data_IF_926018975470
#
_entry.id   IF_926018975470
#
_cell.length_a   1.000
_cell.length_b   1.000
_cell.length_c   1.000
_cell.angle_alpha   90.00
_cell.angle_beta   90.00
_cell.angle_gamma   90.00
#
_symmetry.space_group_name_H-M   'P 1'
#
loop_
_entity.id
_entity.type
_entity.pdbx_description
1 polymer ?
#
# COMPACT_ATOMS: atom_id res chain seq x y z
N UNK A 1 -11.95 -20.81 -20.71
CA UNK A 1 -12.65 -20.50 -19.44
C UNK A 1 -11.41 -20.88 -18.31
N UNK A 2 -10.72 -19.43 -18.03
CA UNK A 2 -10.26 -19.77 -16.30
C UNK A 2 -11.28 -19.94 -15.66
N UNK A 3 -11.33 -21.02 -15.11
CA UNK A 3 -11.90 -21.21 -13.37
C UNK A 3 -11.20 -20.81 -12.52
N UNK A 4 -12.03 -19.47 -11.89
CA UNK A 4 -11.12 -18.97 -10.55
C UNK A 4 -12.01 -19.26 -9.62
N UNK A 5 -11.60 -19.87 -8.45
CA UNK A 5 -12.14 -20.16 -7.07
C UNK A 5 -12.27 -18.68 -6.61
N UNK A 6 -13.56 -18.64 -6.16
CA UNK A 6 -13.84 -17.16 -5.41
C UNK A 6 -14.14 -18.00 -3.65
N UNK A 7 -13.98 -17.22 -3.24
CA UNK A 7 -13.95 -17.22 -1.31
C UNK A 7 -14.72 -16.22 -0.98
N UNK A 8 -15.82 -15.96 -0.26
CA UNK A 8 -16.22 -14.98 0.38
C UNK A 8 -16.88 -14.68 1.48
N UNK A 9 -14.87 -14.82 2.14
CA UNK A 9 -14.58 -14.89 3.63
C UNK A 9 -13.64 -13.48 4.01
N UNK A 10 -13.51 -12.83 4.86
CA UNK A 10 -12.64 -12.18 4.90
C UNK A 10 -11.20 -12.78 5.02
N UNK A 11 -10.39 -11.88 4.49
CA UNK A 11 -8.99 -12.87 4.31
C UNK A 11 -8.16 -12.93 5.68
N UNK A 12 -7.65 -14.52 5.93
CA UNK A 12 -6.92 -14.67 6.89
C UNK A 12 -6.19 -15.46 6.30
N UNK A 13 -4.84 -15.65 7.08
CA UNK A 13 -3.69 -16.86 6.34
C UNK A 13 -4.55 -18.28 6.90
N UNK A 14 -3.72 -18.99 6.35
CA UNK A 14 -4.08 -20.66 5.75
C UNK A 14 -5.70 -20.74 5.28
N UNK A 15 -6.58 -19.43 5.08
CA UNK A 15 -8.04 -19.86 4.22
C UNK A 15 -7.94 -20.92 3.35
N UNK A 16 -7.09 -20.71 2.20
CA UNK A 16 -6.83 -21.75 1.29
C UNK A 16 -6.19 -23.06 1.49
N UNK A 17 -5.53 -23.30 2.87
CA UNK A 17 -5.02 -24.78 2.97
C UNK A 17 -3.72 -25.09 2.12
N UNK A 18 -3.35 -23.80 1.42
CA UNK A 18 -1.62 -23.73 0.51
C UNK A 18 -1.04 -22.52 0.47
N UNK A 19 0.32 -22.38 0.27
CA UNK A 19 0.63 -21.60 -0.31
C UNK A 19 1.09 -21.07 -1.34
N UNK A 20 1.19 -19.91 -1.85
CA UNK A 20 0.97 -19.05 -2.89
C UNK A 20 2.49 -18.58 -3.33
N UNK A 21 3.15 -18.66 -4.62
CA UNK A 21 4.65 -17.94 -5.03
C UNK A 21 4.23 -16.94 -4.98
N UNK A 22 3.10 -16.17 -5.37
CA UNK A 22 2.63 -14.95 -5.95
C UNK A 22 1.25 -14.63 -4.89
N UNK A 23 1.24 -13.42 -4.41
CA UNK A 23 -0.03 -12.79 -3.64
C UNK A 23 -0.47 -11.66 -4.49
N UNK A 24 -1.59 -11.20 -4.80
CA UNK A 24 -1.59 -10.36 -5.84
C UNK A 24 -2.72 -9.83 -4.76
N UNK A 25 -2.53 -8.15 -4.43
CA UNK A 25 -3.57 -7.39 -3.71
C UNK A 25 -3.62 -6.00 -4.45
N UNK A 26 -4.51 -5.27 -4.64
CA UNK A 26 -4.35 -4.22 -5.55
C UNK A 26 -6.10 -3.73 -4.66
N UNK A 27 -5.62 -2.34 -4.83
CA UNK A 27 -6.49 -1.47 -4.02
C UNK A 27 -7.55 -1.43 -2.77
N UNK A 28 -6.93 -2.51 -2.08
CA UNK A 28 -7.22 -3.07 -0.60
C UNK A 28 -6.59 -2.81 0.52
N UNK A 29 -5.52 -2.67 0.32
CA UNK A 29 -4.77 -2.31 1.54
C UNK A 29 -5.02 -0.69 2.18
N UNK A 30 -5.49 -0.11 1.82
CA UNK A 30 -5.77 1.19 2.22
C UNK A 30 -7.23 1.14 2.97
N UNK A 31 -8.12 0.51 3.01
CA UNK A 31 -9.08 -0.33 3.34
C UNK A 31 -8.65 -0.03 4.56
N UNK A 32 -7.97 -1.17 5.15
CA UNK A 32 -7.58 -2.15 5.99
C UNK A 32 -6.98 -1.39 7.31
N UNK A 33 -7.70 -1.54 8.18
CA UNK A 33 -7.77 -0.37 9.77
C UNK A 33 -5.97 -1.18 10.32
N UNK A 34 -5.88 -2.79 10.08
CA UNK A 34 -4.22 -3.01 10.76
C UNK A 34 -3.46 -3.22 9.39
N UNK A 35 -3.31 -2.46 8.65
CA UNK A 35 -2.53 -3.13 7.32
C UNK A 35 -0.91 -3.48 7.71
N UNK A 36 -0.54 -3.64 8.63
CA UNK A 36 0.59 -4.46 9.08
C UNK A 36 0.48 -5.64 9.15
N UNK A 37 -0.92 -6.44 10.37
CA UNK A 37 -0.74 -7.41 10.37
C UNK A 37 -1.53 -8.57 9.53
N UNK A 38 -2.37 -7.65 8.69
CA UNK A 38 -2.62 -7.66 7.15
C UNK A 38 -2.08 -8.44 6.40
N UNK A 39 -0.48 -7.65 6.16
CA UNK A 39 0.56 -7.80 5.49
C UNK A 39 1.40 -8.98 6.19
N UNK A 40 1.42 -8.93 7.69
CA UNK A 40 2.02 -10.18 7.90
C UNK A 40 1.06 -11.52 7.93
N UNK A 41 -0.16 -11.56 7.75
CA UNK A 41 -1.15 -13.21 7.43
C UNK A 41 -0.45 -13.13 6.09
N UNK A 42 -0.82 -12.49 5.00
CA UNK A 42 -0.45 -12.75 3.42
C UNK A 42 0.74 -13.12 3.41
N UNK A 43 2.33 -12.72 4.42
CA UNK A 43 3.33 -13.29 4.36
C UNK A 43 3.85 -14.75 4.78
N UNK A 44 2.30 -14.96 5.64
CA UNK A 44 2.66 -16.52 6.00
C UNK A 44 1.79 -17.45 4.86
N UNK A 45 1.24 -16.71 3.90
CA UNK A 45 0.44 -17.98 2.72
C UNK A 45 1.45 -17.71 1.94
N UNK A 46 2.66 -17.03 1.81
CA UNK A 46 3.64 -16.94 0.80
C UNK A 46 4.67 -18.61 1.03
N UNK A 47 5.46 -18.72 -0.24
CA UNK A 47 6.03 -20.07 -0.23
C UNK A 47 7.54 -18.78 0.27
N UNK A 48 8.52 -19.91 0.41
CA UNK A 48 9.68 -19.15 0.53
C UNK A 48 10.16 -18.51 -0.97
N UNK A 49 10.58 -17.35 -0.48
CA UNK A 49 11.33 -16.28 -1.78
C UNK A 49 9.91 -16.37 -2.43
N UNK A 50 8.04 -16.60 -2.29
CA UNK A 50 7.53 -15.72 -2.73
C UNK A 50 6.75 -14.24 -2.89
N UNK A 51 6.22 -14.06 -3.98
CA UNK A 51 6.58 -12.92 -4.33
C UNK A 51 4.89 -11.87 -3.66
N UNK A 52 5.33 -10.87 -3.17
CA UNK A 52 3.55 -9.89 -3.09
C UNK A 52 3.58 -8.60 -3.77
N UNK A 53 2.90 -8.86 -4.70
CA UNK A 53 2.44 -7.41 -5.63
C UNK A 53 1.25 -6.39 -5.15
N UNK A 54 1.69 -5.10 -4.61
CA UNK A 54 0.64 -4.30 -4.30
C UNK A 54 0.39 -3.23 -5.21
N UNK A 55 -0.57 -2.71 -5.20
CA UNK A 55 -1.11 -1.43 -5.67
C UNK A 55 -1.89 -0.87 -5.04
N UNK A 56 -1.81 0.29 -4.43
CA UNK A 56 -2.73 1.36 -3.96
C UNK A 56 -2.39 2.33 -4.40
N UNK A 57 -3.37 3.68 -4.18
CA UNK A 57 -3.64 5.62 -4.22
C UNK A 57 -2.49 5.67 -4.04
N UNK A 58 -1.37 6.45 -4.83
CA UNK A 58 -0.67 7.90 -4.15
C UNK A 58 -1.32 9.04 -3.93
N UNK A 59 -0.62 9.04 -2.52
CA UNK A 59 -1.01 10.61 -2.00
C UNK A 59 -0.50 11.78 -2.65
N UNK A 60 0.31 11.76 -3.33
CA UNK A 60 0.89 12.63 -4.44
C UNK A 60 -0.48 13.44 -5.11
N UNK A 61 -1.44 12.74 -5.37
CA UNK A 61 -2.28 13.21 -6.22
C UNK A 61 -3.29 14.11 -5.80
N UNK A 62 -3.33 14.06 -4.32
CA UNK A 62 -4.14 14.78 -3.78
C UNK A 62 -3.93 16.13 -3.41
N UNK A 63 -2.12 16.43 -3.28
CA UNK A 63 -1.91 17.51 -3.05
C UNK A 63 -2.28 18.83 -3.72
N UNK A 64 -3.48 18.40 -5.38
CA UNK A 64 -3.47 19.12 -6.26
C UNK A 64 -4.75 19.08 -6.14
N UNK A 65 -5.61 18.79 -5.59
CA UNK A 65 -7.38 19.27 -5.69
C UNK A 65 -7.67 19.57 -4.82
N UNK A 66 -8.92 20.15 -5.53
CA UNK A 66 -9.59 21.26 -4.50
C UNK A 66 -10.31 19.99 -3.06
N UNK A 67 -10.83 20.70 -2.29
CA UNK A 67 -11.46 19.93 -0.84
C UNK A 67 -12.88 19.57 -1.07
N UNK A 68 -13.08 20.08 -2.37
CA UNK A 68 -14.43 19.31 -2.99
C UNK A 68 -14.43 18.11 -3.79
N UNK A 69 -13.18 17.32 -3.89
CA UNK A 69 -13.09 16.60 -4.77
C UNK A 69 -13.67 14.95 -3.76
N UNK A 70 -14.20 14.17 -4.57
CA UNK A 70 -14.57 13.05 -4.08
C UNK A 70 -13.91 12.16 -3.47
N UNK A 71 -12.71 12.26 -4.20
CA UNK A 71 -11.57 11.26 -3.03
C UNK A 71 -10.96 11.86 -1.45
N UNK A 72 -11.16 12.67 -0.88
CA UNK A 72 -11.53 13.60 0.49
C UNK A 72 -12.21 12.47 1.13
N UNK A 73 -13.45 12.28 0.36
CA UNK A 73 -14.66 10.98 0.96
C UNK A 73 -14.74 9.96 0.72
N UNK A 74 -13.94 9.01 0.14
CA UNK A 74 -13.99 8.07 0.08
C UNK A 74 -13.16 7.26 1.33
N UNK A 75 -14.08 5.98 1.90
CA UNK A 75 -13.59 5.37 2.69
C UNK A 75 -12.23 4.86 2.98
N UNK A 76 -11.04 5.83 2.25
CA UNK A 76 -9.74 5.09 2.42
C UNK A 76 -9.39 5.97 3.89
N UNK A 77 -8.64 4.40 4.72
CA UNK A 77 -8.11 4.50 6.21
C UNK A 77 -6.95 5.18 6.20
N UNK A 78 -6.08 5.14 5.03
CA UNK A 78 -4.87 5.09 4.91
C UNK A 78 -4.54 5.65 3.65
N UNK A 79 -3.81 7.10 3.40
CA UNK A 79 -3.50 7.71 2.20
C UNK A 79 -1.71 7.01 2.08
N UNK A 80 -1.21 6.25 1.25
CA UNK A 80 -0.43 5.98 0.96
C UNK A 80 0.82 7.13 -0.14
N UNK A 81 2.53 6.82 0.45
CA UNK A 81 3.15 7.79 -0.31
C UNK A 81 3.81 6.45 -0.90
N UNK A 82 4.66 6.34 -1.85
CA UNK A 82 5.96 5.41 -2.11
C UNK A 82 6.83 4.98 -0.93
N UNK A 83 7.53 5.92 -0.29
CA UNK A 83 7.89 5.21 1.27
C UNK A 83 7.59 5.01 2.54
N UNK A 84 6.23 5.61 2.26
CA UNK A 84 5.15 5.24 3.59
C UNK A 84 5.09 3.90 3.80
N UNK A 85 4.45 3.36 2.10
CA UNK A 85 4.02 1.90 1.79
C UNK A 85 5.39 0.84 2.21
N UNK A 86 6.48 1.25 1.60
CA UNK A 86 8.01 0.65 1.45
C UNK A 86 8.04 0.06 2.79
N UNK A 87 8.03 1.21 3.68
CA UNK A 87 8.32 0.90 4.99
C UNK A 87 7.87 -0.07 5.81
N UNK A 88 6.45 0.19 5.44
CA UNK A 88 5.20 -0.83 5.75
C UNK A 88 5.56 -2.35 5.80
N UNK A 89 5.65 -2.36 4.27
CA UNK A 89 6.41 -3.34 3.96
C UNK A 89 7.52 -3.88 4.30
N UNK A 90 9.06 -3.40 4.69
CA UNK A 90 9.47 -3.77 5.78
C UNK A 90 9.72 -4.25 6.70
N UNK A 91 8.54 -3.41 7.58
CA UNK A 91 8.07 -3.90 9.12
C UNK A 91 7.23 -5.03 8.51
N UNK A 92 6.72 -5.67 7.73
CA UNK A 92 5.75 -6.67 7.34
C UNK A 92 6.68 -7.70 7.20
N UNK A 93 7.92 -7.43 6.88
CA UNK A 93 9.05 -8.82 6.76
C UNK A 93 9.31 -8.91 5.10
N UNK A 94 8.74 -8.03 4.07
CA UNK A 94 9.08 -7.85 3.14
C UNK A 94 10.76 -6.66 2.63
N UNK A 95 11.29 -7.77 1.54
CA UNK A 95 12.33 -7.10 0.76
C UNK A 95 11.72 -6.19 -0.62
N UNK A 96 11.95 -5.37 -0.76
CA UNK A 96 11.59 -4.25 -2.07
C UNK A 96 11.92 -4.83 -3.30
N UNK A 97 11.62 -5.36 -4.45
CA UNK A 97 12.07 -5.71 -5.24
C UNK A 97 12.08 -4.59 -6.49
N UNK A 98 10.96 -4.27 -6.81
CA UNK A 98 10.60 -3.04 -7.49
C UNK A 98 9.73 -2.34 -7.27
N UNK A 99 9.80 -1.22 -7.30
CA UNK A 99 8.48 -0.09 -7.22
C UNK A 99 8.38 1.05 -8.27
N UNK A 100 7.40 1.90 -8.70
CA UNK A 100 6.69 2.39 -9.15
C UNK A 100 5.69 3.19 -9.00
N UNK A 101 5.78 4.34 -9.55
CA UNK A 101 4.39 5.10 -9.22
C UNK A 101 4.15 6.00 -11.07
N UNK A 102 3.00 5.53 -11.13
CA UNK A 102 2.37 5.89 -12.32
C UNK A 102 0.90 6.84 -12.59
N UNK A 103 0.77 7.62 -13.37
CA UNK A 103 -0.57 8.05 -13.18
C UNK A 103 -1.06 7.70 -14.66
N UNK A 104 -2.86 7.79 -14.42
CA UNK A 104 -3.77 7.13 -15.47
C UNK A 104 -3.95 8.60 -16.26
N UNK A 105 -4.90 7.82 -17.10
CA UNK A 105 -4.85 9.08 -18.36
C UNK A 105 -6.10 9.88 -17.51
N UNK A 106 -6.91 9.50 -16.42
CA UNK A 106 -7.93 10.33 -15.28
C UNK A 106 -7.25 10.97 -14.27
N UNK A 107 -6.03 11.49 -14.49
CA UNK A 107 -5.21 11.96 -13.39
C UNK A 107 -5.05 11.38 -11.67
N UNK A 108 -4.84 9.78 -12.14
CA UNK A 108 -4.78 9.36 -10.81
C UNK A 108 -3.74 8.47 -10.94
N UNK A 109 -2.44 8.87 -9.78
CA UNK A 109 -1.81 8.09 -9.57
C UNK A 109 -1.49 7.34 -8.50
N UNK A 110 -0.97 5.88 -9.14
CA UNK A 110 -0.85 4.56 -7.89
C UNK A 110 0.27 3.96 -7.53
N UNK A 111 0.56 3.49 -6.84
CA UNK A 111 1.98 3.31 -6.66
C UNK A 111 2.07 1.76 -6.72
N UNK A 112 2.52 0.81 -7.44
CA UNK A 112 3.11 -0.43 -7.32
C UNK A 112 3.96 -1.05 -6.61
N UNK A 113 4.23 -1.94 -6.39
CA UNK A 113 5.69 -2.27 -5.60
C UNK A 113 5.40 -4.08 -5.54
N UNK A 114 6.56 -4.67 -6.17
CA UNK A 114 6.71 -5.61 -5.66
C UNK A 114 7.52 -6.31 -4.44
N UNK A 115 7.63 -7.32 -4.00
CA UNK A 115 8.08 -7.27 -2.70
C UNK A 115 8.27 -8.51 -2.71
N UNK A 116 9.70 -9.38 -1.81
CA UNK A 116 9.78 -10.79 -1.79
C UNK A 116 10.09 -10.80 -0.36
N UNK A 117 8.80 -11.94 -0.18
CA UNK A 117 9.15 -12.61 1.55
C UNK A 117 10.83 -12.64 1.76
N UNK A 118 11.36 -12.16 2.72
CA UNK A 118 12.25 -12.19 3.71
C UNK A 118 12.21 -13.48 4.71
N UNK A 119 13.43 -14.40 4.55
CA UNK A 119 13.28 -15.41 5.84
C UNK A 119 14.01 -15.00 7.16
N UNK A 120 14.50 -14.07 7.23
CA UNK A 120 15.24 -13.55 8.38
C UNK A 120 15.15 -11.95 8.48
N UNK A 121 14.30 -11.99 9.64
CA UNK A 121 13.79 -10.28 9.64
C UNK A 121 15.09 -9.92 10.89
N UNK A 122 15.90 -9.80 10.33
CA UNK A 122 17.12 -9.35 11.11
C UNK A 122 16.45 -7.46 10.97
N UNK A 123 16.77 -6.54 12.43
CA UNK A 123 16.26 -5.60 12.58
C UNK A 123 16.88 -4.54 10.72
N UNK A 124 16.00 -4.25 10.50
CA UNK A 124 15.64 -3.13 9.19
C UNK A 124 15.48 -1.88 9.41
N UNK A 125 16.38 -1.49 9.17
CA UNK A 125 16.44 -0.04 9.71
C UNK A 125 15.43 0.82 8.94
N UNK A 126 14.69 1.52 9.21
CA UNK A 126 13.30 1.96 8.72
C UNK A 126 13.78 3.78 9.05
N UNK A 127 13.51 3.90 7.37
CA UNK A 127 14.16 5.06 7.08
C UNK A 127 13.38 6.37 7.46
N UNK A 128 13.37 6.91 8.65
CA UNK A 128 12.98 7.70 9.22
C UNK A 128 12.37 9.19 8.11
N UNK A 129 10.78 9.28 8.28
CA UNK A 129 10.13 10.14 7.88
C UNK A 129 10.81 11.22 8.46
N UNK A 130 11.45 12.07 7.84
CA UNK A 130 12.03 13.39 8.34
C UNK A 130 10.33 14.09 8.74
N UNK A 131 10.42 14.62 9.91
CA UNK A 131 9.53 15.91 10.56
C UNK A 131 9.35 16.69 9.61
N UNK A 132 10.23 17.52 8.85
CA UNK A 132 10.31 18.14 8.25
C UNK A 132 9.44 17.71 6.57
N UNK A 133 9.66 16.66 6.51
CA UNK A 133 8.69 16.45 5.15
C UNK A 133 7.31 15.58 5.47
N UNK A 134 7.00 15.68 6.44
CA UNK A 134 5.60 15.50 7.11
C UNK A 134 5.29 17.01 7.28
N UNK A 135 6.15 17.99 7.52
CA UNK A 135 5.29 19.30 7.53
C UNK A 135 5.42 19.93 6.27
N UNK A 136 6.13 19.80 5.21
CA UNK A 136 6.06 19.94 3.59
C UNK A 136 4.60 19.01 2.84
N UNK A 137 4.23 18.34 3.21
CA UNK A 137 3.25 17.44 2.91
C UNK A 137 1.89 17.74 3.58
N UNK A 138 2.45 18.26 4.77
CA UNK A 138 0.73 18.52 5.54
C UNK A 138 0.67 20.30 5.07
N UNK A 139 1.70 21.19 5.02
CA UNK A 139 1.51 22.79 4.22
C UNK A 139 1.31 22.30 3.13
N UNK A 140 1.46 21.67 1.85
CA UNK A 140 1.52 21.48 1.11
C UNK A 140 -0.56 21.14 0.47
N UNK A 141 -0.68 20.08 1.67
CA UNK A 141 -2.47 20.35 1.51
C UNK A 141 -3.11 21.33 2.03
N UNK A 142 -2.94 22.04 3.22
CA UNK A 142 -3.45 23.15 3.66
C UNK A 142 -3.40 24.41 2.24
N UNK A 143 -2.32 24.78 1.96
CA UNK A 143 -2.69 25.58 1.14
C UNK A 143 -3.16 25.33 0.08
N UNK A 144 -3.60 24.24 -0.52
CA UNK A 144 -4.41 23.92 -1.83
C UNK A 144 -5.29 23.87 -1.35
N UNK A 145 -6.24 23.24 -0.07
CA UNK A 145 -7.70 23.62 0.85
C UNK A 145 -8.04 24.94 1.03
N UNK A 146 -7.07 25.60 1.36
CA UNK A 146 -7.24 27.23 1.23
C UNK A 146 -7.26 27.94 0.04
N UNK A 147 -7.27 27.57 -1.08
CA UNK A 147 -7.42 27.93 -2.29
C UNK A 147 -8.30 27.57 -3.19
N UNK A 148 -9.16 26.69 -2.40
CA UNK A 148 -10.29 26.21 -3.14
C UNK A 148 -11.86 27.13 -2.40
N UNK A 149 -11.86 28.11 -1.40
CA UNK A 149 -12.51 28.82 -1.20
C UNK A 149 -12.73 30.64 -1.79
#
# INVERSE_FOLDING_TARGET
NLEIDVIEKKFKSGLFGKKFDLIVNTKVLEHISDPISFLKEMRKDLNNNGFLFIETPDVSDMFHLPASDERFFIPHIYFFSENSLSNLLHMAGFSIINKRVFSTNRNRSYIQIIAQKKENVQNLAISKISEEDILKTINKISINMNRST
#
